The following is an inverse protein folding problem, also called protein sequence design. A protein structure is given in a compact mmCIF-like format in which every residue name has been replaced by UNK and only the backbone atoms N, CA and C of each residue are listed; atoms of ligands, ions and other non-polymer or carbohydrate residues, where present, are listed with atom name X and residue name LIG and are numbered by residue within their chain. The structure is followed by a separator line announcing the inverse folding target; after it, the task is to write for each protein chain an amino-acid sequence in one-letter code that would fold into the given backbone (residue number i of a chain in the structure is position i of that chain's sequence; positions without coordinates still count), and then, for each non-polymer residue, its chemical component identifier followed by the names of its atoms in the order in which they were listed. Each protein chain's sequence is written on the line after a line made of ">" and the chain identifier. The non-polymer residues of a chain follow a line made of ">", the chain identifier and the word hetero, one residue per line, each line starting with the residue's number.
data_IF_986139679550
#
_entry.id   IF_986139679550
#
_cell.length_a   1.000
_cell.length_b   1.000
_cell.length_c   1.000
_cell.angle_alpha   90.00
_cell.angle_beta   90.00
_cell.angle_gamma   90.00
#
_symmetry.space_group_name_H-M   'P 1'
#
loop_
_entity.id
_entity.type
_entity.pdbx_description
1 polymer ?
#
# COMPACT_ATOMS: atom_id res chain seq x y z
N UNK A 1 2.99 -8.89 13.39
CA UNK A 1 2.04 -7.55 13.31
C UNK A 1 2.55 -6.14 12.97
N UNK A 2 2.80 -6.04 11.51
CA UNK A 2 3.92 -5.20 11.52
C UNK A 2 3.25 -3.51 11.96
N UNK A 3 3.57 -2.90 12.81
CA UNK A 3 2.94 -1.75 13.03
C UNK A 3 4.12 -0.30 12.87
N UNK A 4 3.64 0.05 12.15
CA UNK A 4 5.13 1.45 11.94
C UNK A 4 3.43 2.08 12.44
N UNK A 5 3.86 2.73 13.63
CA UNK A 5 3.17 3.81 15.07
C UNK A 5 1.90 3.26 15.17
N UNK A 6 1.72 2.15 15.23
CA UNK A 6 0.21 1.58 15.77
C UNK A 6 -0.83 2.28 14.30
N UNK A 7 -0.73 2.46 13.57
CA UNK A 7 -2.10 2.22 12.42
C UNK A 7 -1.60 1.18 11.64
N UNK A 8 -2.94 0.74 11.30
CA UNK A 8 -2.83 -0.25 10.48
C UNK A 8 -3.18 -0.04 9.04
N UNK A 9 -2.06 -0.65 8.13
CA UNK A 9 -1.59 -0.16 6.76
C UNK A 9 -2.00 -1.00 6.17
N UNK A 10 -3.03 -0.91 5.02
CA UNK A 10 -3.31 -2.11 3.68
C UNK A 10 -2.65 -1.60 2.36
N UNK A 11 -1.73 -2.26 2.22
CA UNK A 11 -1.86 -1.91 0.84
C UNK A 11 -2.45 -2.99 -0.48
N UNK A 12 -2.73 -2.69 -1.38
CA UNK A 12 -3.87 -3.30 -2.10
C UNK A 12 -3.29 -2.87 -3.39
N UNK A 13 -3.03 -4.07 -4.60
CA UNK A 13 -2.40 -4.18 -5.99
C UNK A 13 -3.53 -5.21 -6.51
N UNK A 14 -3.81 -4.15 -7.41
CA UNK A 14 -4.93 -5.11 -8.48
C UNK A 14 -4.54 -4.96 -9.94
N UNK A 15 -3.32 -5.94 -10.30
CA UNK A 15 -3.17 -6.01 -12.14
C UNK A 15 -2.02 -4.72 -12.05
N UNK A 16 -2.27 -4.10 -12.14
CA UNK A 16 -0.94 -2.80 -12.48
C UNK A 16 -1.98 -1.50 -11.36
N UNK A 17 -2.75 -1.40 -10.69
CA UNK A 17 -3.27 -0.30 -9.94
C UNK A 17 -2.82 -1.13 -8.66
N UNK A 18 -1.92 0.46 -7.75
CA UNK A 18 -1.77 -0.19 -6.42
C UNK A 18 -2.71 1.61 -5.49
N UNK A 19 -3.32 0.79 -4.62
CA UNK A 19 -3.69 1.56 -3.20
C UNK A 19 -3.53 1.16 -1.70
N UNK A 20 -3.16 2.47 -1.20
CA UNK A 20 -2.52 1.91 0.14
C UNK A 20 -3.63 2.49 0.95
N UNK A 21 -3.95 1.81 2.21
CA UNK A 21 -4.68 2.61 3.15
C UNK A 21 -4.70 2.77 4.28
N UNK A 22 -4.31 3.81 4.91
CA UNK A 22 -3.88 3.73 6.36
C UNK A 22 -5.07 4.19 7.86
N UNK A 23 -5.13 3.35 8.25
CA UNK A 23 -6.27 4.22 9.29
C UNK A 23 -5.97 5.48 9.84
N UNK A 24 -5.65 5.80 9.45
CA UNK A 24 -5.87 7.61 9.92
C UNK A 24 -6.79 8.32 9.20
N UNK A 25 -6.56 7.79 7.75
CA UNK A 25 -7.74 8.45 6.64
C UNK A 25 -6.50 9.02 5.61
N UNK A 26 -5.39 8.60 5.36
CA UNK A 26 -4.31 8.36 4.20
C UNK A 26 -5.08 7.12 3.37
N UNK A 27 -4.74 7.82 2.28
CA UNK A 27 -5.40 7.39 1.01
C UNK A 27 -4.40 7.55 -0.30
N UNK A 28 -3.29 6.97 -0.41
CA UNK A 28 -3.02 7.23 -1.31
C UNK A 28 -2.98 5.99 -2.77
N UNK A 29 -3.28 6.50 -3.81
CA UNK A 29 -3.39 5.93 -5.07
C UNK A 29 -2.54 5.97 -5.87
N UNK A 30 -2.21 4.88 -6.50
CA UNK A 30 -1.71 4.60 -8.30
C UNK A 30 -1.43 3.32 -8.65
N UNK A 31 0.05 3.12 -9.13
CA UNK A 31 0.33 1.74 -10.20
C UNK A 31 1.70 1.12 -9.40
N UNK A 32 1.49 0.37 -10.23
CA UNK A 32 3.19 -0.99 -10.42
C UNK A 32 3.51 -0.18 -11.53
N UNK A 33 4.51 -0.61 -11.27
CA UNK A 33 5.56 -0.60 -12.70
C UNK A 33 6.71 -1.48 -12.48
N UNK A 34 7.78 -1.37 -13.84
CA UNK A 34 8.48 -2.50 -13.39
C UNK A 34 9.72 -1.29 -13.83
N UNK A 35 10.92 -1.32 -13.16
CA UNK A 35 12.28 -0.55 -13.22
C UNK A 35 13.67 -1.33 -13.13
N UNK A 36 14.01 -1.09 -14.23
CA UNK A 36 15.42 -2.05 -14.09
C UNK A 36 15.39 -3.71 -14.07
N UNK A 37 14.13 -4.14 -14.23
CA UNK A 37 13.78 -5.73 -13.93
C UNK A 37 13.29 -5.94 -12.59
N UNK A 38 13.01 -5.00 -11.74
CA UNK A 38 12.26 -4.43 -10.21
C UNK A 38 10.78 -4.23 -10.44
N UNK A 39 10.19 -4.91 -9.50
CA UNK A 39 8.75 -4.23 -9.79
C UNK A 39 8.83 -2.96 -8.84
N UNK A 40 8.08 -2.04 -9.19
CA UNK A 40 7.90 -0.61 -8.73
C UNK A 40 6.88 -0.12 -7.94
N UNK A 41 6.51 0.50 -7.04
CA UNK A 41 5.16 0.88 -6.65
C UNK A 41 5.27 3.19 -6.75
N UNK A 42 4.37 3.03 -7.49
CA UNK A 42 4.16 4.77 -7.26
C UNK A 42 3.08 5.44 -6.85
N UNK A 43 2.95 6.24 -5.66
CA UNK A 43 1.49 6.05 -5.14
C UNK A 43 1.69 7.89 -4.94
N UNK A 44 0.14 8.37 -5.08
CA UNK A 44 0.27 10.04 -4.53
C UNK A 44 -0.82 9.80 -3.34
N UNK A 45 -0.48 10.49 -2.66
CA UNK A 45 -1.30 10.43 -1.24
C UNK A 45 -2.12 11.97 -0.98
N UNK A 46 -3.06 11.82 -0.92
CA UNK A 46 -3.94 13.09 -0.48
C UNK A 46 -3.92 13.92 0.22
N UNK A 47 -3.06 13.68 1.57
CA UNK A 47 -2.82 14.07 2.62
C UNK A 47 -1.37 14.46 2.38
N UNK A 48 -0.87 14.84 1.36
CA UNK A 48 0.59 15.13 0.81
C UNK A 48 1.55 14.29 1.30
N UNK A 49 1.37 13.26 2.15
CA UNK A 49 2.43 12.52 2.59
C UNK A 49 3.08 12.05 1.76
N UNK A 50 4.81 11.89 1.90
CA UNK A 50 5.66 11.67 0.98
C UNK A 50 6.65 10.30 1.66
N UNK A 51 6.50 9.58 2.83
CA UNK A 51 6.78 8.72 3.24
C UNK A 51 6.47 7.18 2.41
N UNK A 52 5.40 6.84 1.76
CA UNK A 52 4.95 6.13 0.63
C UNK A 52 4.52 6.41 -0.60
N UNK A 53 5.53 7.14 -1.23
CA UNK A 53 4.63 7.51 -2.67
C UNK A 53 5.36 6.88 -3.73
N UNK A 54 6.67 6.25 -3.58
CA UNK A 54 7.90 5.73 -4.28
C UNK A 54 8.50 4.75 -3.74
N UNK A 55 8.15 3.31 -4.01
CA UNK A 55 8.28 2.11 -3.53
C UNK A 55 9.22 1.20 -4.45
N UNK A 56 10.13 0.81 -3.66
CA UNK A 56 10.40 -0.45 -4.60
C UNK A 56 10.29 -2.08 -3.88
N UNK A 57 9.79 -3.03 -4.93
CA UNK A 57 9.67 -4.34 -3.93
C UNK A 57 10.76 -5.49 -4.03
N UNK A 58 11.40 -5.28 -2.74
CA UNK A 58 12.40 -5.86 -2.67
C UNK A 58 12.26 -7.51 -2.19
N UNK A 59 11.42 -8.16 -1.82
CA UNK A 59 10.62 -9.01 -1.57
C UNK A 59 9.57 -9.24 -1.76
N UNK A 60 9.30 -10.89 -2.65
CA UNK A 60 7.30 -11.67 -2.46
C UNK A 60 7.94 -13.00 -2.33
N UNK A 61 6.83 -13.15 -0.87
CA UNK A 61 7.06 -14.43 -0.39
C UNK A 61 5.36 -14.60 -1.03
N UNK A 62 5.62 -16.06 0.17
CA UNK A 62 3.85 -16.51 -0.46
C UNK A 62 3.05 -15.65 0.33
N UNK A 63 3.36 -15.50 1.73
CA UNK A 63 2.43 -14.51 2.27
C UNK A 63 2.75 -12.77 2.97
N UNK A 64 3.93 -12.97 2.48
CA UNK A 64 4.46 -11.23 2.23
C UNK A 64 5.02 -10.95 0.97
N UNK A 65 4.85 -9.56 1.65
CA UNK A 65 5.15 -8.70 0.48
C UNK A 65 6.29 -7.38 1.35
N UNK A 66 7.68 -7.39 0.41
CA UNK A 66 8.69 -5.87 1.74
C UNK A 66 8.44 -5.43 0.27
N UNK A 67 8.35 -4.12 0.45
CA UNK A 67 8.48 -2.68 -0.20
C UNK A 67 9.19 -1.91 0.78
N UNK A 68 10.40 -0.94 -0.11
CA UNK A 68 11.41 0.05 0.23
C UNK A 68 11.00 0.77 -0.01
N UNK A 69 10.32 1.56 0.88
CA UNK A 69 9.73 3.14 0.14
C UNK A 69 11.05 4.47 0.06
N UNK A 70 10.96 4.94 -0.27
CA UNK A 70 12.20 6.26 -0.54
C UNK A 70 11.44 7.29 0.16
N UNK A 71 12.80 7.58 1.00
CA UNK A 71 12.15 8.26 2.68
C UNK A 71 11.94 7.72 3.98
N UNK A 72 11.83 6.39 4.03
CA UNK A 72 12.27 5.41 5.19
C UNK A 72 12.88 5.16 5.20
N UNK A 73 13.54 4.86 6.80
CA UNK A 73 14.98 4.07 7.31
C UNK A 73 15.14 2.87 6.86
N UNK A 74 13.66 1.55 6.84
CA UNK A 74 13.54 0.25 6.77
C UNK A 74 12.47 0.06 6.47
N UNK A 75 12.33 -0.91 5.36
CA UNK A 75 11.89 -1.57 4.60
C UNK A 75 10.62 -2.27 5.39
N UNK A 76 9.08 -2.01 4.22
CA UNK A 76 8.21 -2.03 4.77
C UNK A 76 7.45 -3.63 4.99
N UNK A 77 7.36 -4.31 5.55
CA UNK A 77 6.88 -5.80 5.41
C UNK A 77 5.10 -5.98 5.45
N UNK A 78 4.40 -6.15 4.30
CA UNK A 78 3.13 -6.68 4.75
C UNK A 78 2.58 -7.67 4.15
N UNK A 79 1.58 -8.28 5.55
CA UNK A 79 1.11 -9.65 5.34
C UNK A 79 0.02 -9.79 4.68
N UNK A 80 0.24 -10.40 3.54
CA UNK A 80 -0.93 -11.59 2.73
C UNK A 80 -2.07 -11.51 3.75
N UNK A 81 -3.54 -11.02 3.31
CA UNK A 81 -4.58 -11.56 3.77
C UNK A 81 -5.42 -12.52 3.43
N UNK A 82 -6.00 -13.84 4.29
CA UNK A 82 -6.67 -14.45 3.42
C UNK A 82 -8.05 -14.13 3.09
N UNK A 83 -7.75 -14.90 1.89
CA UNK A 83 -9.29 -14.27 1.33
C UNK A 83 -9.45 -12.66 0.71
N UNK A 84 -8.42 -11.73 0.91
CA UNK A 84 -8.50 -10.62 0.60
C UNK A 84 -8.88 -9.88 1.36
N UNK A 85 -9.14 -10.07 2.87
CA UNK A 85 -9.91 -9.29 3.97
C UNK A 85 -9.29 -8.22 4.16
N UNK A 86 -9.63 -6.93 4.33
CA UNK A 86 -8.41 -5.93 4.84
C UNK A 86 -8.97 -6.04 6.09
N UNK A 87 -7.74 -5.53 6.88
CA UNK A 87 -7.44 -5.20 8.24
C UNK A 87 -8.75 -4.77 8.77
N UNK A 88 -9.45 -4.90 9.92
CA UNK A 88 -10.43 -4.15 10.61
C UNK A 88 -9.83 -2.90 11.08
N UNK A 89 -10.67 -1.94 10.62
CA UNK A 89 -10.23 -0.29 10.79
C UNK A 89 -10.20 0.30 9.74
N UNK A 90 -9.85 0.04 8.61
CA UNK A 90 -10.07 0.60 7.36
C UNK A 90 -11.45 0.82 6.84
N UNK A 91 -11.27 2.43 6.54
CA UNK A 91 -12.75 2.85 5.31
C UNK A 91 -13.41 1.33 4.57
N UNK A 92 -14.17 0.95 4.77
CA UNK A 92 -15.08 -0.30 4.09
C UNK A 92 -15.68 0.33 2.76
N UNK A 93 -15.21 2.14 2.72
CA UNK A 93 -15.77 2.49 1.58
C UNK A 93 -15.09 2.35 0.58
N UNK A 94 -15.23 1.58 -0.79
CA UNK A 94 -14.76 1.70 -2.02
C UNK A 94 -15.19 3.18 -2.54
N UNK A 95 -14.85 3.73 -3.64
CA UNK A 95 -15.13 4.90 -4.48
C UNK A 95 -16.52 4.26 -4.92
N UNK A 96 -17.33 4.55 -3.57
CA UNK A 96 -18.97 4.56 -4.94
C UNK A 96 -18.83 5.84 -5.41
N UNK A 97 -19.03 5.26 -6.71
CA UNK A 97 -19.74 6.01 -7.82
C UNK A 97 -20.91 5.74 -7.72
N UNK A 98 -21.61 7.00 -6.95
CA UNK A 98 -23.15 7.21 -7.41
C UNK A 98 -22.77 8.76 -8.01
N UNK A 99 -23.45 7.87 -9.70
CA UNK A 99 -23.93 9.22 -10.55
C UNK A 99 -25.42 9.33 -9.27
N UNK A 100 -25.82 10.48 -8.76
CA UNK A 100 -26.81 11.17 -9.02
C UNK A 100 -26.58 12.94 -8.78
#
# INVERSE_FOLDING_TARGET
>A
MATTGGKAVALVVTGREAGLFASGGTVCGGSTGERDGDRTITLTCTSGASDRVDGTVTSVADDSLTVDWKGRADPETYRRTENGQLPGGLPTGGPSGGAQ
#
